data_IF_632928273240
#
_entry.id   IF_632928273240
#
_cell.length_a   1.000
_cell.length_b   1.000
_cell.length_c   1.000
_cell.angle_alpha   90.00
_cell.angle_beta   90.00
_cell.angle_gamma   90.00
#
_symmetry.space_group_name_H-M   'P 1'
#
loop_
_entity.id
_entity.type
_entity.pdbx_description
1 polymer ?
#
# COMPACT_ATOMS: atom_id res chain seq x y z
N UNK A 1 10.01 15.70 -15.25
CA UNK A 1 8.68 15.56 -14.59
C UNK A 1 8.54 13.99 -14.80
N UNK A 2 9.39 13.25 -14.04
CA UNK A 2 9.23 11.55 -14.72
C UNK A 2 8.11 11.44 -13.63
N UNK A 3 7.35 10.88 -14.75
CA UNK A 3 5.87 9.89 -14.21
C UNK A 3 6.40 8.55 -13.34
N UNK A 4 5.68 9.21 -12.04
CA UNK A 4 5.68 8.47 -10.64
C UNK A 4 4.44 7.37 -11.44
N UNK A 5 4.93 5.99 -11.77
CA UNK A 5 4.40 5.21 -11.99
C UNK A 5 3.51 4.58 -10.55
N UNK A 6 2.02 4.84 -10.74
CA UNK A 6 1.49 5.22 -9.24
C UNK A 6 1.37 3.34 -9.14
N UNK A 7 1.86 3.55 -7.46
CA UNK A 7 1.87 2.10 -7.06
C UNK A 7 0.74 1.29 -7.15
N UNK A 8 -0.25 2.03 -7.44
CA UNK A 8 -1.43 1.66 -7.51
C UNK A 8 -1.35 0.76 -9.21
N UNK A 9 -1.19 1.23 -10.33
CA UNK A 9 -0.68 0.70 -11.42
C UNK A 9 -0.13 -0.37 -11.67
N UNK A 10 1.34 -0.69 -10.49
CA UNK A 10 2.03 -1.81 -10.33
C UNK A 10 1.44 -2.62 -9.96
N UNK A 11 0.51 -2.64 -8.94
CA UNK A 11 -0.62 -4.06 -7.90
C UNK A 11 -1.76 -4.39 -9.26
N UNK A 12 -1.76 -3.32 -9.88
CA UNK A 12 -3.24 -3.72 -11.00
C UNK A 12 -2.59 -4.45 -11.63
N UNK A 13 -1.32 -4.39 -12.49
CA UNK A 13 -0.82 -4.94 -13.87
C UNK A 13 0.07 -6.13 -13.05
N UNK A 14 0.76 -6.44 -11.99
CA UNK A 14 1.20 -8.02 -11.71
C UNK A 14 -0.33 -8.55 -11.06
N UNK A 15 -1.73 -8.29 -10.73
CA UNK A 15 -2.74 -9.05 -10.38
C UNK A 15 -3.56 -9.33 -11.37
N UNK A 16 -3.75 -8.60 -12.67
CA UNK A 16 -4.03 -8.83 -14.22
C UNK A 16 -3.06 -9.72 -14.62
N UNK A 17 -1.96 -9.64 -14.60
CA UNK A 17 -1.05 -10.61 -15.39
C UNK A 17 -1.06 -12.37 -14.56
N UNK A 18 -0.95 -12.07 -13.22
CA UNK A 18 -1.18 -13.31 -12.62
C UNK A 18 -2.77 -14.33 -12.53
N UNK A 19 -3.45 -13.23 -12.91
CA UNK A 19 -5.20 -13.86 -13.08
C UNK A 19 -5.18 -14.18 -14.42
N UNK A 20 -4.94 -13.53 -15.53
CA UNK A 20 -3.96 -14.07 -16.71
C UNK A 20 -3.65 -15.25 -17.14
N UNK A 21 -2.59 -15.70 -16.09
CA UNK A 21 -1.98 -16.65 -16.17
C UNK A 21 -3.01 -17.94 -15.37
N UNK A 22 -3.26 -17.60 -14.32
CA UNK A 22 -3.92 -18.59 -14.14
C UNK A 22 -5.68 -19.60 -14.77
N UNK A 23 -5.80 -18.54 -15.31
CA UNK A 23 -6.84 -18.57 -16.35
C UNK A 23 -6.83 -19.56 -17.22
N UNK A 24 -5.24 -19.23 -17.88
CA UNK A 24 -5.07 -19.87 -19.29
C UNK A 24 -4.32 -21.29 -18.59
N UNK A 25 -4.07 -21.20 -17.39
CA UNK A 25 -3.37 -22.78 -17.22
C UNK A 25 -4.74 -23.73 -16.94
N UNK A 26 -5.65 -22.58 -16.08
CA UNK A 26 -7.12 -23.59 -16.08
C UNK A 26 -7.68 -23.80 -17.55
N UNK A 27 -7.71 -23.41 -18.27
CA UNK A 27 -8.05 -23.31 -19.59
C UNK A 27 -7.46 -24.76 -20.20
N UNK A 28 -6.05 -24.41 -20.16
CA UNK A 28 -5.29 -25.61 -20.88
C UNK A 28 -5.42 -27.12 -19.90
N UNK A 29 -5.06 -26.85 -18.81
CA UNK A 29 -4.77 -28.17 -17.91
C UNK A 29 -5.80 -28.41 -16.87
N UNK A 30 -7.18 -27.59 -17.16
CA UNK A 30 -8.54 -27.68 -16.11
C UNK A 30 -9.42 -28.45 -17.25
N UNK A 31 -10.34 -27.43 -18.24
CA UNK A 31 -10.80 -27.82 -18.90
C UNK A 31 -10.35 -28.90 -20.07
N UNK A 32 -9.29 -28.76 -20.39
CA UNK A 32 -8.63 -29.40 -21.81
C UNK A 32 -8.90 -28.85 -22.86
N UNK A 33 -9.61 -27.66 -23.09
CA UNK A 33 -10.20 -26.81 -24.14
C UNK A 33 -9.04 -26.77 -25.52
N UNK A 34 -8.13 -26.47 -25.22
CA UNK A 34 -6.92 -26.43 -26.35
C UNK A 34 -6.19 -27.47 -26.57
N UNK A 35 -5.74 -27.78 -27.94
CA UNK A 35 -5.55 -28.63 -28.40
C UNK A 35 -4.09 -28.98 -28.57
N UNK A 36 -3.25 -28.32 -26.98
CA UNK A 36 -1.83 -28.20 -26.87
C UNK A 36 -1.24 -29.39 -26.41
N UNK A 37 -0.27 -30.09 -26.48
CA UNK A 37 0.52 -31.10 -25.75
C UNK A 37 0.22 -30.41 -24.72
N UNK A 38 0.56 -31.59 -22.96
CA UNK A 38 0.68 -30.77 -22.17
C UNK A 38 1.65 -30.66 -21.39
N UNK A 39 2.88 -30.94 -22.36
CA UNK A 39 4.08 -30.16 -22.18
C UNK A 39 4.25 -28.96 -22.51
N UNK A 40 3.51 -28.55 -23.45
CA UNK A 40 3.68 -27.12 -23.72
C UNK A 40 2.74 -26.39 -22.75
N UNK A 41 1.86 -26.90 -22.19
CA UNK A 41 0.91 -26.58 -21.59
C UNK A 41 1.48 -26.29 -19.86
N UNK A 42 2.33 -27.33 -19.86
CA UNK A 42 3.37 -26.77 -18.24
C UNK A 42 4.57 -25.92 -18.42
N UNK A 43 5.06 -25.59 -19.59
CA UNK A 43 6.16 -24.48 -19.79
C UNK A 43 5.36 -23.20 -19.33
N UNK A 44 4.35 -23.09 -20.59
CA UNK A 44 3.82 -21.66 -20.12
C UNK A 44 3.26 -21.50 -19.17
N UNK A 45 2.71 -22.70 -18.26
CA UNK A 45 2.38 -22.20 -16.53
C UNK A 45 3.96 -21.72 -15.96
N UNK A 46 4.78 -22.49 -16.25
CA UNK A 46 5.65 -22.15 -15.41
C UNK A 46 6.39 -20.57 -15.95
N UNK A 47 6.09 -20.45 -17.14
CA UNK A 47 7.07 -18.82 -17.31
C UNK A 47 5.66 -17.94 -16.78
N UNK A 48 4.51 -18.16 -17.11
CA UNK A 48 3.43 -17.54 -16.31
C UNK A 48 3.52 -16.97 -14.73
N UNK A 49 4.02 -17.68 -14.35
CA UNK A 49 3.65 -17.90 -12.79
C UNK A 49 4.82 -17.00 -12.38
N UNK A 50 5.84 -17.79 -12.87
CA UNK A 50 7.07 -17.10 -12.73
C UNK A 50 7.30 -15.52 -13.37
N UNK A 51 6.44 -15.32 -14.31
CA UNK A 51 6.70 -13.43 -14.53
C UNK A 51 6.13 -13.03 -13.38
N UNK A 52 4.94 -13.28 -13.40
CA UNK A 52 3.67 -12.90 -11.95
C UNK A 52 4.68 -13.09 -10.61
N UNK A 53 5.35 -13.77 -10.36
CA UNK A 53 6.09 -13.89 -9.18
C UNK A 53 7.27 -12.82 -9.20
N UNK A 54 7.94 -12.32 -9.95
CA UNK A 54 8.64 -11.65 -10.28
C UNK A 54 8.44 -9.97 -10.06
N UNK A 55 7.30 -9.72 -10.75
CA UNK A 55 6.61 -8.55 -10.51
C UNK A 55 5.92 -8.45 -9.36
N UNK A 56 5.46 -9.47 -8.43
CA UNK A 56 4.48 -9.63 -7.34
C UNK A 56 5.96 -9.13 -6.04
N UNK A 57 6.95 -9.28 -6.47
CA UNK A 57 8.34 -9.00 -5.49
C UNK A 57 8.67 -7.80 -5.79
N UNK A 58 8.93 -7.34 -7.04
CA UNK A 58 8.73 -5.66 -7.23
C UNK A 58 8.18 -4.73 -6.72
N UNK A 59 6.95 -5.17 -6.53
CA UNK A 59 5.73 -4.79 -5.75
C UNK A 59 5.63 -4.77 -4.26
N UNK A 60 6.16 -5.58 -3.91
CA UNK A 60 6.23 -5.98 -2.56
C UNK A 60 7.40 -4.94 -2.14
N UNK A 61 8.81 -4.95 -2.81
CA UNK A 61 9.83 -4.58 -2.51
C UNK A 61 9.36 -2.88 -2.46
N UNK A 62 8.91 -2.18 -3.79
CA UNK A 62 8.57 -0.69 -3.60
C UNK A 62 7.25 -0.54 -2.76
N UNK A 63 6.12 -1.16 -2.18
CA UNK A 63 5.60 -0.71 -1.10
C UNK A 63 6.02 -0.83 0.35
N UNK A 64 7.12 -1.52 0.74
CA UNK A 64 8.38 -1.63 1.97
C UNK A 64 8.93 -0.46 1.82
N UNK A 65 9.43 0.02 0.65
CA UNK A 65 10.22 1.53 0.73
C UNK A 65 9.52 2.68 0.56
N UNK A 66 7.67 2.82 0.68
CA UNK A 66 7.07 3.65 0.33
C UNK A 66 6.30 3.91 2.08
N UNK A 67 6.33 2.63 2.76
CA UNK A 67 6.15 2.61 3.95
C UNK A 67 7.18 3.06 4.90
N UNK A 68 8.56 3.00 4.68
CA UNK A 68 9.48 3.54 5.51
C UNK A 68 9.09 5.26 5.19
N UNK A 69 8.83 5.92 4.11
CA UNK A 69 8.78 7.19 4.05
C UNK A 69 7.65 7.95 4.46
N UNK A 70 7.03 7.04 4.91
CA UNK A 70 5.49 7.97 5.75
C UNK A 70 6.04 7.50 7.29
N UNK A 71 4.99 9.13 7.53
CA UNK A 71 5.43 9.27 9.19
C UNK A 71 4.02 8.84 10.03
N UNK A 72 3.46 7.45 8.82
CA UNK A 72 1.94 7.17 9.68
C UNK A 72 3.18 5.78 10.27
N UNK A 73 3.30 6.21 11.25
CA UNK A 73 3.74 4.90 12.43
C UNK A 73 2.46 4.16 12.38
N UNK A 74 2.60 2.97 11.61
CA UNK A 74 1.16 2.17 11.30
C UNK A 74 0.65 1.68 12.14
N UNK A 75 -1.00 1.79 12.55
CA UNK A 75 -1.64 1.13 13.42
C UNK A 75 -1.48 -0.41 13.02
N UNK A 76 -0.84 -1.32 14.46
CA UNK A 76 -0.60 -2.36 14.57
C UNK A 76 -1.25 -3.37 13.34
N UNK A 77 -2.63 -3.23 13.22
CA UNK A 77 -4.00 -3.54 11.94
C UNK A 77 -3.09 -3.90 10.52
N UNK A 78 -2.64 -2.55 10.58
CA UNK A 78 -2.01 -2.49 8.54
C UNK A 78 -1.08 -3.71 8.53
N UNK A 79 -0.02 -3.30 9.53
CA UNK A 79 1.19 -4.05 9.65
C UNK A 79 0.81 -5.95 9.03
N UNK A 80 -0.21 -6.18 10.06
CA UNK A 80 -0.80 -7.44 10.16
C UNK A 80 -1.37 -7.51 9.03
N UNK A 81 -2.15 -6.60 8.54
CA UNK A 81 -2.69 -6.89 6.86
C UNK A 81 -1.86 -7.08 5.92
N UNK A 82 -0.87 -6.36 6.13
CA UNK A 82 -0.01 -6.00 4.56
C UNK A 82 1.05 -7.62 4.56
N UNK A 83 0.88 -7.98 5.92
CA UNK A 83 1.50 -9.21 6.62
C UNK A 83 0.79 -10.53 5.72
N UNK A 84 -0.66 -10.51 6.31
CA UNK A 84 -1.48 -11.58 5.88
C UNK A 84 -1.89 -11.78 4.04
N UNK A 85 -2.00 -10.44 3.60
CA UNK A 85 -1.90 -10.43 2.13
C UNK A 85 -0.52 -10.86 1.10
N UNK A 86 0.63 -10.12 2.05
CA UNK A 86 1.97 -11.04 1.23
C UNK A 86 1.93 -12.71 1.34
N UNK A 87 1.78 -13.29 2.57
CA UNK A 87 1.90 -14.66 2.60
C UNK A 87 0.62 -15.29 2.10
N UNK A 88 -0.48 -14.63 1.92
CA UNK A 88 -1.71 -15.37 1.38
C UNK A 88 -1.29 -15.37 -0.30
N UNK A 89 -0.24 -14.35 -1.20
CA UNK A 89 -0.28 -14.19 -2.03
C UNK A 89 1.14 -14.94 -2.24
N UNK A 90 1.99 -15.17 -1.73
CA UNK A 90 3.13 -16.28 -1.71
C UNK A 90 2.45 -17.69 -1.74
N UNK A 91 1.63 -17.89 -0.68
CA UNK A 91 0.71 -18.90 -0.97
C UNK A 91 0.57 -19.68 -1.79
N UNK A 92 -0.51 -18.95 -2.53
CA UNK A 92 -1.19 -19.39 -3.83
C UNK A 92 -0.07 -19.16 -4.71
N UNK A 93 0.86 -18.28 -5.04
CA UNK A 93 2.33 -18.83 -6.02
C UNK A 93 2.90 -20.65 -5.80
N UNK A 94 3.36 -20.52 -4.46
CA UNK A 94 3.55 -21.52 -3.76
C UNK A 94 3.03 -23.30 -4.09
N UNK A 95 2.04 -22.94 -3.62
CA UNK A 95 0.61 -24.00 -4.27
C UNK A 95 0.49 -24.05 -5.42
N UNK A 96 0.25 -23.26 -6.67
CA UNK A 96 -0.24 -23.20 -8.09
C UNK A 96 1.43 -23.93 -8.49
N UNK A 97 1.99 -23.58 -7.95
CA UNK A 97 3.89 -24.08 -8.54
C UNK A 97 4.45 -25.46 -8.84
N UNK A 98 3.58 -25.85 -7.22
CA UNK A 98 3.97 -27.56 -6.47
C UNK A 98 2.75 -28.26 -7.33
N UNK A 99 1.83 -27.69 -7.48
CA UNK A 99 1.05 -29.03 -8.45
C UNK A 99 1.37 -28.67 -9.96
N UNK A 100 1.79 -27.63 -10.58
CA UNK A 100 2.35 -27.63 -11.70
C UNK A 100 3.76 -28.78 -11.66
N UNK A 101 4.42 -28.40 -10.91
CA UNK A 101 5.37 -29.61 -10.81
C UNK A 101 5.20 -31.00 -10.80
N UNK A 102 4.17 -30.87 -9.42
CA UNK A 102 3.74 -33.11 -9.71
C UNK A 102 2.75 -33.19 -10.79
N UNK A 103 2.34 -32.24 -11.59
CA UNK A 103 1.56 -32.75 -12.81
C UNK A 103 2.32 -33.05 -14.17
N UNK A 104 3.23 -32.04 -14.29
CA UNK A 104 4.59 -32.16 -15.32
C UNK A 104 5.71 -33.82 -14.59
N UNK A 105 5.73 -33.46 -13.59
CA UNK A 105 6.64 -34.57 -13.21
C UNK A 105 5.90 -36.40 -13.28
N UNK A 106 4.51 -36.33 -13.55
CA UNK A 106 3.33 -37.29 -14.01
C UNK A 106 3.02 -37.88 -12.76
N UNK A 107 3.49 -37.49 -11.48
CA UNK A 107 2.84 -38.04 -9.95
C UNK A 107 1.81 -37.88 -9.75
N UNK A 108 0.89 -36.95 -10.64
CA UNK A 108 -0.69 -36.69 -10.70
C UNK A 108 -1.16 -37.25 -12.03
N UNK A 109 -2.39 -38.04 -11.74
CA UNK A 109 -3.06 -38.95 -12.55
C UNK A 109 -3.82 -37.48 -13.90
N UNK A 110 -4.32 -37.42 -14.82
CA UNK A 110 -5.00 -36.33 -15.33
C UNK A 110 -6.35 -35.93 -14.73
N UNK A 111 -6.99 -36.73 -14.48
CA UNK A 111 -8.29 -36.45 -13.61
C UNK A 111 -7.75 -35.99 -12.17
N UNK A 112 -6.49 -36.08 -11.66
CA UNK A 112 -6.58 -35.27 -9.95
C UNK A 112 -5.92 -33.69 -10.57
N UNK A 113 -5.24 -33.67 -11.90
CA UNK A 113 -4.89 -32.43 -12.71
C UNK A 113 -6.15 -31.58 -12.66
N UNK A 114 -7.14 -32.01 -13.38
CA UNK A 114 -8.25 -31.21 -13.41
C UNK A 114 -9.42 -30.72 -12.63
N UNK A 115 -9.07 -31.69 -11.12
CA UNK A 115 -9.98 -31.65 -10.14
C UNK A 115 -9.59 -30.49 -9.33
N UNK A 116 -7.94 -30.56 -9.40
CA UNK A 116 -7.25 -29.29 -8.38
C UNK A 116 -7.53 -28.06 -9.13
N UNK A 117 -7.11 -28.02 -10.24
CA UNK A 117 -7.42 -26.86 -10.87
C UNK A 117 -8.73 -26.04 -11.04
N UNK A 118 -9.84 -27.05 -11.37
CA UNK A 118 -11.31 -26.55 -11.37
C UNK A 118 -11.76 -26.02 -9.32
N UNK A 119 -11.07 -26.21 -8.87
CA UNK A 119 -11.44 -26.20 -7.14
C UNK A 119 -10.64 -25.10 -7.03
N UNK A 120 -9.10 -24.81 -7.17
CA UNK A 120 -8.31 -24.00 -6.78
C UNK A 120 -8.74 -23.39 -7.69
N UNK A 121 -8.86 -22.94 -8.95
CA UNK A 121 -8.96 -21.64 -10.13
C UNK A 121 -9.80 -21.01 -9.53
N UNK A 122 -11.35 -21.26 -9.06
CA UNK A 122 -12.35 -20.33 -8.27
C UNK A 122 -11.63 -20.07 -7.26
N UNK A 123 -11.54 -20.25 -6.20
CA UNK A 123 -10.84 -20.77 -4.60
C UNK A 123 -9.98 -19.62 -4.88
N UNK A 124 -8.63 -19.15 -5.80
CA UNK A 124 -8.14 -18.22 -6.04
C UNK A 124 -8.54 -16.62 -6.12
N UNK A 125 -9.68 -16.69 -7.15
CA UNK A 125 -10.73 -15.91 -7.31
C UNK A 125 -11.02 -14.91 -6.61
N UNK A 126 -12.25 -15.94 -5.76
CA UNK A 126 -12.80 -15.42 -4.48
C UNK A 126 -12.12 -15.02 -3.66
N UNK A 127 -10.75 -15.78 -3.35
CA UNK A 127 -9.90 -15.04 -2.49
C UNK A 127 -9.25 -14.05 -2.55
N UNK A 128 -8.84 -13.62 -3.91
CA UNK A 128 -8.24 -12.82 -4.33
C UNK A 128 -9.20 -11.31 -4.29
N UNK A 129 -10.43 -11.62 -4.57
CA UNK A 129 -11.43 -10.70 -4.81
C UNK A 129 -11.89 -9.92 -3.25
N UNK A 130 -11.99 -10.73 -2.51
CA UNK A 130 -11.70 -10.75 -0.71
C UNK A 130 -10.33 -9.79 -0.47
N UNK A 131 -9.20 -9.94 -0.85
CA UNK A 131 -8.45 -9.17 -0.30
C UNK A 131 -8.12 -8.00 -1.29
N UNK A 132 -8.45 -7.60 -2.01
CA UNK A 132 -8.92 -6.75 -2.99
C UNK A 132 -9.76 -5.66 -2.41
N UNK A 133 -10.87 -6.32 -1.67
CA UNK A 133 -11.77 -5.17 -1.18
C UNK A 133 -11.28 -5.04 0.50
N UNK A 134 -10.68 -5.85 1.34
CA UNK A 134 -9.92 -5.58 1.94
C UNK A 134 -8.58 -4.64 2.04
N UNK A 135 -8.23 -4.53 1.06
CA UNK A 135 -6.86 -3.94 0.74
C UNK A 135 -7.24 -2.19 0.71
N UNK A 136 -8.33 -1.93 -0.57
CA UNK A 136 -8.96 -0.82 -0.75
C UNK A 136 -9.84 -0.13 1.01
N UNK A 137 -10.24 -0.48 1.75
CA UNK A 137 -10.66 -0.43 2.71
C UNK A 137 -9.52 -0.20 3.61
N UNK A 138 -8.56 -0.71 4.04
CA UNK A 138 -7.31 -0.30 4.43
C UNK A 138 -6.73 0.84 3.68
N UNK A 139 -6.58 1.00 2.47
CA UNK A 139 -6.13 2.58 1.77
C UNK A 139 -7.34 3.44 2.29
N UNK A 140 -8.48 3.31 2.13
CA UNK A 140 -9.09 4.43 2.55
C UNK A 140 -9.06 4.82 4.33
N UNK A 141 -8.85 4.08 5.22
CA UNK A 141 -8.91 4.58 5.99
C UNK A 141 -7.44 4.87 6.57
N UNK A 142 -6.46 4.60 5.85
CA UNK A 142 -4.66 5.87 6.05
C UNK A 142 -4.92 7.09 4.96
N UNK A 143 -5.80 7.09 4.02
CA UNK A 143 -6.10 8.39 3.84
C UNK A 143 -6.54 9.56 4.67
N UNK A 144 -7.96 8.56 5.08
CA UNK A 144 -8.75 9.63 6.21
C UNK A 144 -7.83 10.13 7.85
N UNK A 145 -7.11 8.70 7.68
CA UNK A 145 -6.23 9.19 8.90
C UNK A 145 -5.20 10.34 8.60
N UNK A 146 -4.25 10.38 7.70
CA UNK A 146 -3.90 10.97 7.06
C UNK A 146 -4.11 12.76 7.13
N UNK A 147 -5.44 12.64 6.56
CA UNK A 147 -6.35 14.40 6.07
C UNK A 147 -6.73 14.52 7.76
N UNK A 148 -6.80 13.51 8.37
CA UNK A 148 -7.60 14.00 10.03
C UNK A 148 -5.63 14.29 10.76
N UNK A 149 -4.99 14.19 10.74
CA UNK A 149 -3.79 14.75 11.09
C UNK A 149 -3.45 15.09 10.53
N UNK A 150 -3.47 15.82 9.60
CA UNK A 150 -2.67 17.00 8.19
C UNK A 150 -3.54 18.40 9.23
N UNK A 151 -5.08 18.11 9.64
CA UNK A 151 -6.21 19.04 9.83
C UNK A 151 -5.58 19.16 11.33
N UNK A 152 -5.53 18.56 12.49
CA UNK A 152 -5.02 18.48 14.05
C UNK A 152 -3.43 19.41 13.64
N UNK A 153 -2.43 18.97 12.79
CA UNK A 153 -1.02 19.87 12.91
C UNK A 153 -1.61 20.92 12.80
N UNK A 154 -2.33 21.51 11.22
CA UNK A 154 -3.01 22.48 11.13
C UNK A 154 -3.35 23.44 12.33
N UNK A 155 -4.79 22.86 13.15
CA UNK A 155 -5.52 23.59 14.04
C UNK A 155 -4.12 24.01 15.38
N UNK A 156 -3.02 23.09 15.67
CA UNK A 156 -2.21 23.19 16.51
C UNK A 156 -1.53 24.53 15.92
N UNK A 157 -0.74 24.41 14.88
CA UNK A 157 -0.15 25.38 13.74
C UNK A 157 -0.63 26.80 14.28
N UNK A 158 -2.26 26.85 14.06
CA UNK A 158 -2.56 28.19 13.94
C UNK A 158 -2.70 28.40 15.65
N UNK A 159 -3.05 28.12 16.88
CA UNK A 159 -2.71 28.11 17.93
C UNK A 159 -1.40 28.64 18.52
N UNK A 160 -0.17 27.88 17.97
CA UNK A 160 1.09 28.50 18.64
C UNK A 160 1.19 29.53 17.51
N UNK A 161 1.10 29.94 16.42
CA UNK A 161 0.83 31.35 15.92
C UNK A 161 0.29 32.67 16.43
N UNK A 162 -1.09 32.42 17.36
CA UNK A 162 -1.69 32.87 18.00
C UNK A 162 -1.18 33.28 18.87
N UNK A 163 -0.69 31.97 20.21
CA UNK A 163 0.23 32.35 21.44
C UNK A 163 1.38 33.06 21.27
N UNK A 164 2.08 33.24 20.36
CA UNK A 164 3.43 33.76 19.97
C UNK A 164 2.98 35.31 19.57
N UNK A 165 1.88 35.54 19.04
CA UNK A 165 1.59 36.48 18.20
C UNK A 165 0.81 37.44 19.80
N UNK A 166 0.15 36.74 20.98
CA UNK A 166 -0.75 37.15 21.47
C UNK A 166 0.42 37.69 23.05
N UNK A 167 1.73 36.72 22.75
CA UNK A 167 3.12 37.43 24.02
C UNK A 167 3.77 38.59 23.34
N UNK A 168 3.93 38.65 21.90
CA UNK A 168 4.43 39.82 21.53
C UNK A 168 3.70 41.02 21.66
N UNK A 169 2.41 40.95 21.82
CA UNK A 169 1.45 41.91 22.05
C UNK A 169 1.53 42.30 23.31
N UNK A 170 2.18 41.43 24.36
CA UNK A 170 1.79 41.51 25.53
C UNK A 170 3.36 42.18 26.01
N UNK A 171 4.22 41.84 25.40
CA UNK A 171 5.89 42.38 25.49
C UNK A 171 5.95 43.95 25.37
N UNK A 172 5.39 44.26 24.19
CA UNK A 172 5.10 45.32 23.62
C UNK A 172 4.55 46.56 24.27
N UNK A 173 3.38 45.38 25.03
CA UNK A 173 2.29 46.49 26.41
C UNK A 173 3.30 46.78 27.02
N UNK A 174 3.98 46.27 27.81
CA UNK A 174 5.71 46.59 29.09
C UNK A 174 6.55 47.27 28.51
N UNK A 175 6.73 47.28 27.55
CA UNK A 175 8.26 48.54 26.98
C UNK A 175 7.13 49.79 26.29
N UNK A 176 6.11 49.99 26.58
CA UNK A 176 5.15 51.27 26.84
C UNK A 176 5.75 51.69 27.73
N UNK A 177 5.83 51.59 28.84
CA UNK A 177 5.76 51.95 30.30
C UNK A 177 7.09 52.74 30.68
N UNK A 178 8.24 52.61 29.97
CA UNK A 178 9.19 53.33 30.44
C UNK A 178 10.02 54.13 29.49
N UNK A 179 9.21 55.70 29.58
CA UNK A 179 9.96 56.71 28.65
C UNK A 179 9.66 57.61 29.37
N UNK A 180 10.15 57.84 30.77
CA UNK A 180 10.15 59.30 31.64
C UNK A 180 11.58 59.83 31.32
N UNK A 181 11.54 60.71 30.50
CA UNK A 181 12.57 61.63 29.86
C UNK A 181 13.48 62.36 31.06
N UNK A 182 14.49 62.27 31.77
CA UNK A 182 15.37 62.90 32.65
C UNK A 182 15.82 64.33 32.23
N UNK A 183 15.25 64.97 31.03
CA UNK A 183 15.62 66.49 30.84
C UNK A 183 15.35 67.65 30.85
N UNK A 184 13.67 67.31 31.46
CA UNK A 184 12.69 68.56 31.33
C UNK A 184 12.31 68.91 32.57
N UNK A 185 13.44 69.49 33.14
CA UNK A 185 12.95 70.46 34.59
C UNK A 185 12.34 71.89 34.11
N UNK A 186 10.92 71.92 34.44
CA UNK A 186 10.24 72.72 33.59
C UNK A 186 10.43 73.98 35.41
N UNK A 187 11.15 75.12 34.90
CA UNK A 187 11.46 76.56 35.57
C UNK A 187 10.21 76.97 35.61
N UNK A 188 10.23 76.68 37.53
CA UNK A 188 9.17 77.46 38.09
C UNK A 188 9.29 79.12 38.71
N UNK A 189 8.49 79.45 37.56
CA UNK A 189 8.27 80.77 37.51
C UNK A 189 7.42 80.97 39.44
N UNK A 190 8.16 81.28 39.68
CA UNK A 190 7.81 82.49 40.85
C UNK A 190 7.84 83.65 41.04
N UNK A 191 6.30 84.15 41.50
CA UNK A 191 5.64 85.56 41.31
C UNK A 191 6.37 85.93 43.02
#
# INVERSE_FOLDING_TARGET
>A
MTKVVSIKALVSVANIILYTALVLIFLILGLQKWNIAAVTGYKIGYVLIGFATIIFIIYHLVRINELKKTPLQLLRKHIIFMQVFYIGQYLIFDISLFFLILANAKVLNPTQICIFWYVWFPTVFVGTIAFSVLESIVRVEERIFIVKKNWQDSELWEKEQQECDDKLILEKKDSTKKTQNPFFDDDKNSN
#
